data_IF_372046406567
#
_entry.id   IF_372046406567
#
_cell.length_a   1.000
_cell.length_b   1.000
_cell.length_c   1.000
_cell.angle_alpha   90.00
_cell.angle_beta   90.00
_cell.angle_gamma   90.00
#
_symmetry.space_group_name_H-M   'P 1'
#
loop_
_entity.id
_entity.type
_entity.pdbx_description
1 polymer ?
2 non-polymer ?
3 non-polymer ?
4 water ?
#
# COMPACT_ATOMS: atom_id res chain seq x y z
N UNK A 8 -6.60 0.81 -20.35
CA UNK A 8 -6.79 1.14 -18.89
C UNK A 8 -6.76 2.67 -18.66
N UNK A 9 -7.58 3.16 -17.71
CA UNK A 9 -7.70 4.59 -17.38
C UNK A 9 -6.37 5.16 -16.87
N UNK A 10 -6.32 6.52 -16.68
CA UNK A 10 -5.15 7.34 -16.12
C UNK A 10 -5.18 8.47 -14.95
N UNK A 11 -6.27 9.21 -14.76
CA UNK A 11 -6.40 10.12 -13.63
C UNK A 11 -7.31 9.43 -12.73
N UNK A 12 -8.10 8.52 -13.25
CA UNK A 12 -8.95 7.75 -12.32
C UNK A 12 -8.32 6.39 -12.21
N UNK A 13 -7.01 6.35 -12.44
CA UNK A 13 -6.22 5.13 -12.63
C UNK A 13 -6.08 4.25 -11.38
N UNK A 14 -5.93 4.87 -10.20
CA UNK A 14 -5.74 4.08 -8.98
C UNK A 14 -6.60 4.72 -7.86
N UNK A 15 -7.94 4.59 -7.99
CA UNK A 15 -8.91 5.33 -7.17
C UNK A 15 -8.91 4.92 -5.67
N UNK A 16 -8.29 3.75 -5.37
CA UNK A 16 -8.11 3.19 -4.01
C UNK A 16 -6.91 3.75 -3.22
N UNK A 17 -5.97 4.46 -3.88
CA UNK A 17 -4.73 4.80 -3.18
C UNK A 17 -4.95 5.95 -2.19
N UNK A 18 -4.47 5.81 -0.96
CA UNK A 18 -4.71 6.81 0.08
C UNK A 18 -3.39 7.46 0.43
N UNK A 19 -3.41 8.75 0.78
CA UNK A 19 -2.20 9.48 1.13
C UNK A 19 -2.31 9.70 2.61
N UNK A 20 -1.30 9.25 3.36
CA UNK A 20 -1.32 9.34 4.82
C UNK A 20 -0.25 10.34 5.36
N UNK A 21 -0.68 11.27 6.20
CA UNK A 21 0.20 12.35 6.67
C UNK A 21 0.19 12.43 8.17
N UNK A 22 1.37 12.73 8.71
CA UNK A 22 1.56 12.99 10.15
C UNK A 22 2.80 13.85 10.13
N UNK A 23 2.75 14.98 10.82
CA UNK A 23 3.89 15.90 10.81
C UNK A 23 4.37 16.22 9.39
N UNK A 24 5.62 15.90 9.08
CA UNK A 24 6.11 16.05 7.71
C UNK A 24 6.45 14.66 7.15
N UNK A 25 5.96 13.61 7.80
CA UNK A 25 6.21 12.27 7.25
C UNK A 25 5.06 11.87 6.33
N UNK A 26 5.27 10.82 5.55
CA UNK A 26 4.31 10.41 4.53
C UNK A 26 4.30 8.92 4.37
N UNK A 27 3.13 8.36 4.12
CA UNK A 27 3.03 6.97 3.74
C UNK A 27 1.83 6.88 2.81
N UNK A 28 1.76 5.86 1.98
CA UNK A 28 0.51 5.64 1.24
C UNK A 28 -0.19 4.47 1.92
N UNK A 29 -1.37 4.09 1.42
CA UNK A 29 -2.08 2.90 1.87
C UNK A 29 -3.12 2.59 0.80
N UNK A 30 -4.04 1.67 1.11
CA UNK A 30 -5.05 1.29 0.13
C UNK A 30 -6.41 1.26 0.77
N UNK A 31 -7.38 1.91 0.11
CA UNK A 31 -8.74 1.84 0.57
C UNK A 31 -9.28 0.44 0.22
N UNK A 32 -9.60 -0.33 1.25
CA UNK A 32 -10.20 -1.63 1.06
C UNK A 32 -11.69 -1.62 1.37
N UNK A 33 -12.21 -0.55 1.94
CA UNK A 33 -13.64 -0.38 2.06
C UNK A 33 -13.84 1.05 2.50
N UNK A 34 -15.10 1.54 2.50
CA UNK A 34 -15.28 2.98 2.68
C UNK A 34 -14.68 3.48 3.98
N UNK A 35 -14.66 2.68 5.04
CA UNK A 35 -14.10 3.17 6.32
C UNK A 35 -12.74 2.59 6.73
N UNK A 36 -12.12 1.78 5.85
CA UNK A 36 -10.86 1.10 6.13
C UNK A 36 -9.74 1.29 5.10
N UNK A 37 -8.56 1.64 5.59
CA UNK A 37 -7.37 1.71 4.75
C UNK A 37 -6.34 0.70 5.29
N UNK A 38 -5.68 -0.01 4.39
CA UNK A 38 -4.65 -0.94 4.72
C UNK A 38 -3.28 -0.33 4.34
N UNK A 39 -2.30 -0.33 5.26
CA UNK A 39 -0.95 0.25 5.02
C UNK A 39 0.07 -0.64 5.70
N UNK A 40 1.30 -0.12 5.82
CA UNK A 40 2.37 -0.80 6.51
C UNK A 40 2.40 -0.45 7.99
N UNK A 41 2.66 -1.46 8.82
CA UNK A 41 2.75 -1.26 10.26
C UNK A 41 3.92 -0.34 10.57
N UNK A 42 5.01 -0.45 9.81
CA UNK A 42 6.20 0.37 10.09
C UNK A 42 5.88 1.86 9.98
N UNK A 43 4.88 2.21 9.17
CA UNK A 43 4.49 3.62 9.09
C UNK A 43 3.98 4.13 10.45
N UNK A 44 3.48 3.22 11.29
CA UNK A 44 2.81 3.64 12.54
C UNK A 44 3.49 3.16 13.80
N UNK A 45 4.69 2.62 13.67
CA UNK A 45 5.36 1.97 14.81
C UNK A 45 5.73 2.90 15.95
N UNK A 46 5.85 4.20 15.72
CA UNK A 46 6.14 5.10 16.85
C UNK A 46 4.88 5.50 17.64
N UNK A 47 3.73 4.92 17.27
CA UNK A 47 2.39 5.20 17.83
C UNK A 47 1.93 6.69 17.84
N UNK A 48 1.72 7.30 16.67
CA UNK A 48 1.19 8.65 16.71
C UNK A 48 -0.25 8.66 17.26
N UNK A 49 -0.72 9.77 17.80
CA UNK A 49 -2.15 9.89 18.19
C UNK A 49 -2.98 9.88 16.92
N UNK A 50 -4.09 9.10 16.87
CA UNK A 50 -4.97 9.10 15.71
C UNK A 50 -5.36 10.51 15.25
N UNK A 51 -5.49 11.41 16.21
CA UNK A 51 -5.88 12.81 15.95
C UNK A 51 -4.89 13.56 15.05
N UNK A 52 -3.62 13.15 15.07
CA UNK A 52 -2.62 13.88 14.26
C UNK A 52 -2.42 13.26 12.87
N UNK A 53 -3.18 12.20 12.53
CA UNK A 53 -3.11 11.57 11.19
C UNK A 53 -4.11 12.25 10.27
N UNK A 54 -3.77 12.37 8.98
CA UNK A 54 -4.69 12.86 7.94
C UNK A 54 -4.62 11.91 6.76
N UNK A 55 -5.79 11.51 6.27
CA UNK A 55 -5.91 10.65 5.08
C UNK A 55 -6.58 11.49 4.01
N UNK A 56 -5.98 11.50 2.83
CA UNK A 56 -6.61 12.08 1.66
C UNK A 56 -6.75 10.97 0.63
N UNK A 57 -7.99 10.75 0.19
CA UNK A 57 -8.35 9.91 -0.94
C UNK A 57 -8.61 10.77 -2.18
N UNK A 58 -8.37 10.20 -3.36
CA UNK A 58 -8.56 10.93 -4.60
C UNK A 58 -7.49 11.96 -4.95
N UNK A 59 -6.35 11.94 -4.25
CA UNK A 59 -5.36 13.04 -4.38
C UNK A 59 -4.48 12.81 -5.61
N UNK A 60 -4.18 13.86 -6.32
CA UNK A 60 -3.31 13.76 -7.46
C UNK A 60 -1.86 14.03 -7.05
N UNK A 61 -1.62 15.10 -6.33
CA UNK A 61 -0.31 15.46 -5.84
C UNK A 61 -0.29 15.65 -4.35
N UNK A 62 0.78 15.13 -3.71
CA UNK A 62 0.87 15.24 -2.27
C UNK A 62 0.86 16.69 -1.88
N UNK A 63 0.70 16.76 -1.34
CA UNK A 63 0.18 17.87 -0.57
C UNK A 63 -0.71 18.81 -1.37
N UNK A 64 -1.37 18.68 -2.15
CA UNK A 64 -2.20 19.53 -2.97
C UNK A 64 -3.66 19.22 -2.79
N UNK A 65 -4.47 20.23 -2.47
CA UNK A 65 -5.92 20.03 -2.44
C UNK A 65 -6.40 19.94 -3.89
N UNK A 66 -7.58 19.40 -4.12
CA UNK A 66 -8.08 19.19 -5.47
C UNK A 66 -9.57 18.96 -5.30
N UNK A 67 -10.33 19.24 -6.34
CA UNK A 67 -11.79 19.18 -6.25
C UNK A 67 -12.33 17.82 -5.75
N UNK A 68 -11.92 16.71 -6.37
CA UNK A 68 -12.43 15.46 -5.85
C UNK A 68 -11.70 14.86 -4.62
N UNK A 69 -10.68 15.55 -4.09
CA UNK A 69 -9.92 15.12 -2.91
C UNK A 69 -10.84 15.03 -1.70
N UNK A 70 -10.74 13.94 -0.93
CA UNK A 70 -11.49 13.85 0.32
C UNK A 70 -10.53 13.67 1.48
N UNK A 71 -10.68 14.53 2.47
CA UNK A 71 -9.83 14.53 3.64
C UNK A 71 -10.59 13.95 4.83
N UNK A 72 -10.02 12.92 5.47
CA UNK A 72 -10.67 12.26 6.58
C UNK A 72 -9.72 12.16 7.78
N UNK A 73 -10.31 12.21 8.97
CA UNK A 73 -9.59 11.94 10.21
C UNK A 73 -9.46 10.40 10.40
N UNK A 74 -8.55 9.95 11.24
CA UNK A 74 -8.57 8.54 11.63
C UNK A 74 -9.04 8.34 13.07
N UNK A 75 -9.89 7.33 13.26
CA UNK A 75 -10.55 7.09 14.52
C UNK A 75 -9.63 6.24 15.34
N UNK A 76 -9.10 5.18 14.73
CA UNK A 76 -8.16 4.34 15.40
C UNK A 76 -7.43 3.53 14.37
N UNK A 77 -6.44 2.77 14.82
CA UNK A 77 -5.63 1.96 13.92
C UNK A 77 -5.11 0.77 14.70
N UNK A 78 -4.81 -0.31 13.98
CA UNK A 78 -4.29 -1.54 14.54
C UNK A 78 -3.09 -2.05 13.73
N UNK A 79 -1.97 -2.26 14.39
CA UNK A 79 -0.82 -2.88 13.78
C UNK A 79 -0.93 -4.34 14.05
N UNK A 80 -0.49 -5.15 13.09
CA UNK A 80 -0.42 -6.55 13.36
C UNK A 80 0.28 -6.73 14.70
N UNK A 81 -0.35 -7.51 15.59
CA UNK A 81 0.18 -7.75 16.95
C UNK A 81 1.61 -8.33 16.98
N UNK A 82 2.01 -9.02 15.90
CA UNK A 82 3.36 -9.63 15.81
C UNK A 82 4.39 -8.85 14.95
N UNK A 83 4.08 -7.62 14.58
CA UNK A 83 4.98 -6.86 13.73
C UNK A 83 6.34 -6.70 14.42
N UNK A 84 7.42 -6.91 13.65
CA UNK A 84 8.75 -6.66 14.14
C UNK A 84 9.40 -5.40 13.54
N UNK A 85 9.65 -4.37 14.38
CA UNK A 85 10.38 -3.17 13.91
C UNK A 85 11.81 -3.46 13.47
N UNK A 86 12.33 -4.63 13.80
CA UNK A 86 13.71 -4.98 13.45
C UNK A 86 13.81 -5.65 12.09
N UNK A 87 13.00 -6.69 11.86
CA UNK A 87 12.99 -7.41 10.57
C UNK A 87 11.88 -6.98 9.61
N UNK A 88 10.87 -6.29 10.15
CA UNK A 88 9.69 -5.84 9.40
C UNK A 88 8.79 -7.01 9.03
N UNK A 89 8.95 -8.17 9.66
CA UNK A 89 7.98 -9.27 9.45
C UNK A 89 6.60 -8.80 9.95
N UNK A 90 5.56 -9.27 9.29
CA UNK A 90 4.15 -8.91 9.54
C UNK A 90 3.89 -7.42 9.41
N UNK A 91 4.37 -6.85 8.32
CA UNK A 91 4.38 -5.40 8.17
C UNK A 91 3.02 -4.96 7.63
N UNK A 92 1.96 -4.99 8.46
CA UNK A 92 0.68 -4.41 8.05
C UNK A 92 -0.10 -3.74 9.18
N UNK A 93 -0.97 -2.81 8.84
CA UNK A 93 -1.80 -2.13 9.82
C UNK A 93 -3.11 -1.79 9.11
N UNK A 94 -4.17 -1.64 9.89
CA UNK A 94 -5.44 -1.07 9.43
C UNK A 94 -5.75 0.26 10.06
N UNK A 95 -6.18 1.22 9.23
CA UNK A 95 -6.72 2.49 9.67
C UNK A 95 -8.25 2.47 9.64
N UNK A 96 -8.89 2.70 10.79
CA UNK A 96 -10.34 2.88 10.81
C UNK A 96 -10.61 4.37 10.67
N UNK A 97 -11.18 4.74 9.54
CA UNK A 97 -11.41 6.15 9.29
C UNK A 97 -12.56 6.68 10.16
N UNK A 98 -12.52 7.97 10.49
CA UNK A 98 -13.60 8.64 11.22
C UNK A 98 -14.85 8.88 10.37
N UNK A 99 -15.98 8.27 10.73
CA UNK A 99 -17.27 8.52 10.03
C UNK A 99 -17.82 9.87 10.46
N UNK A 100 -18.52 10.55 9.55
CA UNK A 100 -19.03 11.90 9.82
C UNK A 100 -20.38 11.88 10.50
N UNK A 101 -21.05 13.03 10.51
CA UNK A 101 -22.42 13.17 11.04
C UNK A 101 -23.39 12.07 10.54
N UNK A 102 -23.14 11.53 9.35
CA UNK A 102 -24.07 10.59 8.70
C UNK A 102 -23.80 9.09 8.84
N UNK A 103 -22.68 8.72 9.47
CA UNK A 103 -22.23 7.32 9.46
C UNK A 103 -21.39 7.01 8.23
N UNK A 104 -21.02 8.04 7.46
CA UNK A 104 -20.26 7.83 6.21
C UNK A 104 -18.78 8.16 6.33
N UNK A 105 -17.92 7.37 5.70
CA UNK A 105 -16.48 7.64 5.64
C UNK A 105 -15.97 8.05 4.24
N UNK A 106 -15.56 7.10 3.37
CA UNK A 106 -15.20 7.56 2.01
C UNK A 106 -16.54 7.71 1.25
N UNK A 107 -16.72 8.84 0.58
CA UNK A 107 -17.77 9.00 -0.41
C UNK A 107 -17.25 8.45 -1.73
N UNK A 108 -17.68 7.25 -2.07
CA UNK A 108 -17.26 6.63 -3.31
C UNK A 108 -17.64 7.49 -4.49
N UNK A 109 -16.73 7.53 -5.46
CA UNK A 109 -16.86 8.48 -6.55
C UNK A 109 -16.04 7.95 -7.72
N UNK A 110 -16.04 8.66 -8.84
CA UNK A 110 -15.21 8.15 -9.91
C UNK A 110 -13.70 8.26 -9.57
N UNK A 111 -13.32 8.97 -8.51
CA UNK A 111 -11.94 9.13 -8.08
C UNK A 111 -11.59 8.38 -6.81
N UNK A 112 -12.61 7.77 -6.22
CA UNK A 112 -12.42 7.16 -4.91
C UNK A 112 -13.29 5.92 -4.86
N UNK A 113 -12.61 4.79 -4.79
CA UNK A 113 -13.21 3.48 -4.91
C UNK A 113 -12.26 2.52 -4.13
N UNK A 114 -12.85 1.54 -3.41
CA UNK A 114 -12.04 0.55 -2.69
C UNK A 114 -11.38 -0.49 -3.62
N UNK A 115 -10.30 -1.14 -3.17
CA UNK A 115 -9.70 -2.20 -3.98
C UNK A 115 -10.06 -3.54 -3.34
N UNK A 116 -10.21 -4.56 -4.18
CA UNK A 116 -10.61 -5.85 -3.70
C UNK A 116 -9.39 -6.63 -3.16
N UNK A 117 -9.65 -7.37 -2.08
CA UNK A 117 -8.64 -8.23 -1.44
C UNK A 117 -8.41 -9.47 -2.28
N UNK A 118 -7.23 -10.12 -2.14
CA UNK A 118 -7.08 -11.32 -2.97
C UNK A 118 -8.04 -12.47 -2.54
N UNK A 119 -8.33 -13.41 -3.45
CA UNK A 119 -9.16 -14.56 -3.08
C UNK A 119 -8.40 -15.52 -2.18
N UNK A 120 -7.08 -15.58 -2.36
CA UNK A 120 -6.25 -16.60 -1.70
C UNK A 120 -6.26 -17.95 -2.42
N UNK A 121 -7.26 -18.13 -3.29
CA UNK A 121 -7.28 -19.23 -4.23
C UNK A 121 -6.07 -19.13 -5.15
N UNK A 122 -5.87 -17.93 -5.72
CA UNK A 122 -4.81 -17.67 -6.67
C UNK A 122 -3.43 -17.62 -6.01
N UNK A 123 -2.64 -18.68 -6.21
CA UNK A 123 -1.26 -18.66 -5.75
C UNK A 123 -0.36 -18.02 -6.80
N UNK A 124 0.26 -16.86 -6.47
CA UNK A 124 1.05 -16.11 -7.47
C UNK A 124 2.27 -16.88 -7.94
N UNK A 125 2.71 -16.54 -9.14
CA UNK A 125 3.78 -17.24 -9.85
C UNK A 125 4.51 -16.18 -10.66
N UNK A 126 5.67 -16.53 -11.19
CA UNK A 126 6.50 -15.59 -11.95
C UNK A 126 5.86 -15.10 -13.26
N UNK A 127 4.76 -15.74 -13.65
CA UNK A 127 3.97 -15.30 -14.81
C UNK A 127 2.89 -14.26 -14.45
N UNK A 128 2.57 -14.11 -13.15
CA UNK A 128 1.61 -13.09 -12.68
C UNK A 128 2.13 -11.67 -12.94
N UNK A 129 1.24 -10.85 -13.47
CA UNK A 129 1.54 -9.47 -13.80
C UNK A 129 0.97 -8.50 -12.73
N UNK A 130 1.80 -7.55 -12.31
CA UNK A 130 1.39 -6.62 -11.27
C UNK A 130 1.68 -5.18 -11.66
N UNK A 131 1.14 -4.29 -10.83
CA UNK A 131 1.38 -2.87 -10.88
C UNK A 131 1.58 -2.25 -9.50
N UNK A 132 2.58 -1.38 -9.37
CA UNK A 132 2.81 -0.64 -8.13
C UNK A 132 2.60 0.85 -8.41
N UNK A 133 1.83 1.53 -7.56
CA UNK A 133 1.58 2.97 -7.73
C UNK A 133 2.11 3.71 -6.50
N UNK A 134 2.50 4.96 -6.69
CA UNK A 134 3.03 5.79 -5.60
C UNK A 134 3.58 7.09 -6.17
N UNK A 135 4.05 7.93 -5.27
CA UNK A 135 4.63 9.23 -5.61
C UNK A 135 6.16 9.11 -5.57
N UNK A 136 6.68 8.61 -4.46
CA UNK A 136 8.10 8.32 -4.39
C UNK A 136 8.88 9.55 -3.97
N UNK A 137 10.17 9.53 -4.31
CA UNK A 137 11.07 10.68 -4.09
C UNK A 137 10.68 11.98 -4.82
N UNK A 138 10.75 13.06 -4.08
CA UNK A 138 10.49 14.34 -4.65
C UNK A 138 11.43 15.26 -3.86
N UNK A 139 12.03 16.23 -4.53
CA UNK A 139 12.90 17.20 -3.85
C UNK A 139 12.05 18.07 -2.95
N UNK A 140 12.46 18.22 -1.68
CA UNK A 140 11.86 19.18 -0.76
C UNK A 140 11.85 20.62 -1.28
N UNK A 141 10.80 21.36 -0.93
CA UNK A 141 10.64 22.77 -1.30
C UNK A 141 9.93 22.93 -2.63
N UNK A 142 9.55 24.16 -2.96
CA UNK A 142 8.87 24.46 -4.21
C UNK A 142 7.69 23.50 -4.47
N UNK A 143 6.62 23.69 -3.71
CA UNK A 143 5.39 22.86 -3.81
C UNK A 143 4.75 22.73 -5.18
N UNK A 144 4.74 23.85 -5.91
CA UNK A 144 4.24 23.93 -7.26
C UNK A 144 4.79 22.81 -8.20
N UNK A 145 5.94 22.24 -7.85
CA UNK A 145 6.56 21.14 -8.61
C UNK A 145 6.34 19.71 -8.04
N UNK A 146 5.46 19.58 -7.03
CA UNK A 146 5.09 18.30 -6.44
C UNK A 146 4.85 17.26 -7.52
N UNK A 147 5.32 16.05 -7.29
CA UNK A 147 5.11 15.05 -8.32
C UNK A 147 3.69 14.50 -8.32
N UNK A 148 3.32 14.03 -9.50
CA UNK A 148 2.15 13.23 -9.76
C UNK A 148 2.35 11.78 -9.35
N UNK A 149 1.25 11.14 -9.00
CA UNK A 149 1.21 9.70 -8.83
C UNK A 149 1.78 9.03 -10.09
N UNK A 150 2.58 8.00 -9.91
CA UNK A 150 3.04 7.23 -11.03
C UNK A 150 2.92 5.73 -10.76
N UNK A 151 3.16 4.92 -11.79
CA UNK A 151 2.87 3.50 -11.72
C UNK A 151 3.90 2.73 -12.49
N UNK A 152 4.22 1.53 -12.03
CA UNK A 152 5.10 0.67 -12.80
C UNK A 152 4.54 -0.74 -12.90
N UNK A 153 4.73 -1.34 -14.05
CA UNK A 153 4.38 -2.73 -14.27
C UNK A 153 5.54 -3.59 -13.81
N UNK A 154 5.27 -4.49 -12.86
CA UNK A 154 6.33 -5.33 -12.27
C UNK A 154 5.87 -6.77 -12.20
N UNK A 155 6.79 -7.71 -12.46
CA UNK A 155 6.46 -9.12 -12.32
C UNK A 155 6.68 -9.61 -10.90
N UNK A 156 5.87 -10.57 -10.48
CA UNK A 156 6.07 -11.23 -9.21
C UNK A 156 7.46 -11.88 -9.30
N UNK A 157 8.20 -11.87 -8.20
CA UNK A 157 9.52 -12.48 -8.20
C UNK A 157 9.53 -13.54 -7.15
N UNK A 158 9.89 -14.74 -7.58
CA UNK A 158 9.88 -15.92 -6.74
C UNK A 158 10.65 -15.73 -5.45
N UNK A 159 10.21 -16.44 -4.43
CA UNK A 159 10.91 -16.52 -3.17
C UNK A 159 12.36 -17.02 -3.29
N UNK A 160 12.58 -18.03 -4.13
CA UNK A 160 13.93 -18.55 -4.40
C UNK A 160 14.88 -17.49 -4.96
N UNK A 161 14.43 -16.74 -5.97
CA UNK A 161 15.24 -15.69 -6.60
C UNK A 161 15.42 -14.45 -5.68
N UNK A 162 14.38 -14.11 -4.90
CA UNK A 162 14.43 -12.98 -3.96
C UNK A 162 15.38 -13.20 -2.79
N UNK A 163 15.42 -14.43 -2.26
CA UNK A 163 16.29 -14.81 -1.13
C UNK A 163 17.75 -15.11 -1.51
N UNK A 164 18.09 -15.00 -2.78
CA UNK A 164 19.49 -15.12 -3.23
C UNK A 164 20.38 -14.18 -2.47
N UNK A 165 21.65 -14.57 -2.21
CA UNK A 165 22.53 -13.79 -1.31
C UNK A 165 22.80 -12.43 -1.92
N UNK A 166 22.67 -12.45 -3.22
CA UNK A 166 23.00 -11.42 -4.13
C UNK A 166 21.78 -10.44 -4.24
N UNK A 167 20.61 -10.89 -3.80
CA UNK A 167 19.46 -10.00 -3.82
C UNK A 167 18.96 -9.54 -2.44
N UNK A 168 18.10 -10.26 -1.75
CA UNK A 168 17.71 -9.78 -0.43
C UNK A 168 18.12 -10.75 0.68
N UNK A 169 18.64 -11.91 0.30
CA UNK A 169 19.26 -12.83 1.28
C UNK A 169 18.26 -13.41 2.27
N UNK A 170 18.71 -13.51 3.52
CA UNK A 170 17.95 -14.16 4.55
C UNK A 170 17.01 -13.14 5.20
N UNK A 171 16.94 -11.96 4.60
CA UNK A 171 16.02 -10.94 5.05
C UNK A 171 14.58 -11.20 4.66
N UNK A 172 14.39 -12.01 3.63
CA UNK A 172 13.07 -12.40 3.17
C UNK A 172 12.55 -13.45 4.14
N UNK A 173 11.41 -13.14 4.73
CA UNK A 173 10.71 -13.96 5.72
C UNK A 173 9.28 -14.26 5.27
N UNK A 174 8.71 -15.41 5.70
CA UNK A 174 7.31 -15.70 5.41
C UNK A 174 6.45 -14.51 5.69
N UNK A 175 5.48 -14.25 4.80
CA UNK A 175 4.60 -13.08 4.91
C UNK A 175 5.07 -11.93 4.05
N UNK A 176 6.27 -12.08 3.48
CA UNK A 176 6.84 -11.12 2.53
C UNK A 176 6.80 -11.69 1.13
N UNK A 177 6.60 -10.84 0.13
CA UNK A 177 6.77 -11.29 -1.26
C UNK A 177 7.50 -10.24 -2.06
N UNK A 178 8.05 -10.64 -3.19
CA UNK A 178 8.88 -9.71 -3.96
C UNK A 178 8.29 -9.52 -5.33
N UNK A 179 8.55 -8.34 -5.88
CA UNK A 179 8.15 -8.02 -7.26
C UNK A 179 9.11 -7.01 -7.81
N UNK A 180 9.33 -7.06 -9.13
CA UNK A 180 10.31 -6.17 -9.77
C UNK A 180 11.30 -6.97 -10.60
N UNK A 181 12.28 -6.28 -11.18
CA UNK A 181 13.30 -6.93 -11.99
C UNK A 181 14.59 -6.96 -11.19
N UNK A 182 15.34 -8.04 -11.36
CA UNK A 182 16.61 -8.26 -10.69
C UNK A 182 17.58 -7.09 -10.89
N UNK A 183 17.73 -6.63 -12.14
CA UNK A 183 18.49 -5.39 -12.42
C UNK A 183 17.68 -4.25 -13.11
N UNK A 184 16.57 -4.59 -13.77
CA UNK A 184 15.74 -3.64 -14.53
C UNK A 184 15.55 -2.21 -14.01
N UNK A 185 15.09 -2.05 -12.76
CA UNK A 185 15.14 -0.75 -12.08
C UNK A 185 13.84 -0.06 -11.68
N UNK A 186 13.95 1.24 -11.52
CA UNK A 186 12.87 2.20 -11.26
C UNK A 186 11.57 1.97 -10.49
N UNK A 187 11.62 1.33 -9.33
CA UNK A 187 10.43 1.27 -8.47
C UNK A 187 10.85 1.90 -7.14
N UNK A 188 12.14 1.78 -6.79
CA UNK A 188 12.64 2.23 -5.47
C UNK A 188 12.56 3.75 -5.29
N UNK A 189 12.51 4.46 -6.41
CA UNK A 189 12.33 5.90 -6.38
C UNK A 189 10.87 6.33 -6.62
N UNK A 190 9.98 5.39 -6.92
CA UNK A 190 8.56 5.77 -7.10
C UNK A 190 7.45 5.17 -6.21
N UNK A 191 7.77 4.25 -5.31
CA UNK A 191 6.76 3.73 -4.40
C UNK A 191 6.84 4.43 -3.06
N UNK A 192 5.76 4.38 -2.29
CA UNK A 192 5.79 4.92 -0.92
C UNK A 192 5.55 3.79 0.06
N UNK A 193 6.26 3.81 1.20
CA UNK A 193 5.96 2.87 2.30
C UNK A 193 4.45 2.74 2.45
N UNK A 194 3.95 1.51 2.54
CA UNK A 194 2.51 1.23 2.67
C UNK A 194 1.65 1.25 1.40
N UNK A 195 2.20 1.67 0.28
CA UNK A 195 1.48 1.72 -1.01
C UNK A 195 1.13 0.38 -1.64
N UNK A 196 0.29 0.41 -2.69
CA UNK A 196 -0.38 -0.77 -3.28
C UNK A 196 0.43 -1.51 -4.34
N UNK A 197 0.44 -2.85 -4.27
CA UNK A 197 0.84 -3.68 -5.40
C UNK A 197 -0.38 -4.49 -5.79
N UNK A 198 -0.86 -4.21 -6.98
CA UNK A 198 -2.12 -4.74 -7.44
C UNK A 198 -1.80 -5.73 -8.58
N UNK A 199 -2.25 -6.99 -8.48
CA UNK A 199 -1.91 -8.05 -9.46
C UNK A 199 -3.11 -8.83 -9.96
N UNK A 200 -2.91 -9.53 -11.08
CA UNK A 200 -3.89 -10.51 -11.61
C UNK A 200 -4.28 -11.53 -10.54
N UNK A 201 -5.58 -11.70 -10.36
CA UNK A 201 -6.13 -12.72 -9.46
C UNK A 201 -6.82 -13.75 -10.34
N UNK A 202 -7.73 -13.27 -11.19
CA UNK A 202 -8.48 -14.07 -12.19
C UNK A 202 -9.52 -15.01 -11.55
N UNK A 203 -9.09 -15.80 -10.56
CA UNK A 203 -9.98 -16.55 -9.67
C UNK A 203 -10.78 -15.65 -8.70
N UNK A 204 -10.80 -14.34 -8.96
CA UNK A 204 -11.56 -13.36 -8.17
C UNK A 204 -12.55 -12.59 -9.05
N UNK A 205 -13.64 -12.10 -8.42
CA UNK A 205 -14.65 -11.32 -9.14
C UNK A 205 -13.98 -10.24 -9.99
N UNK A 206 -13.10 -9.47 -9.37
CA UNK A 206 -12.29 -8.49 -10.07
C UNK A 206 -11.10 -9.15 -10.81
N UNK A 207 -10.59 -8.45 -11.82
CA UNK A 207 -9.42 -8.88 -12.59
C UNK A 207 -8.13 -8.71 -11.76
N UNK A 208 -7.98 -7.52 -11.16
CA UNK A 208 -6.85 -7.17 -10.29
C UNK A 208 -7.29 -7.11 -8.82
N UNK A 209 -6.44 -7.64 -7.94
CA UNK A 209 -6.60 -7.51 -6.50
C UNK A 209 -5.31 -7.05 -5.84
N UNK A 210 -5.44 -6.50 -4.64
CA UNK A 210 -4.34 -6.00 -3.89
C UNK A 210 -3.61 -7.19 -3.28
N UNK A 211 -2.39 -7.42 -3.75
CA UNK A 211 -1.62 -8.53 -3.28
C UNK A 211 -0.33 -8.12 -2.56
N UNK A 212 0.01 -6.83 -2.60
CA UNK A 212 1.19 -6.38 -1.88
C UNK A 212 1.02 -5.03 -1.24
N UNK A 213 1.70 -4.84 -0.11
CA UNK A 213 1.85 -3.55 0.53
C UNK A 213 3.35 -3.22 0.56
N UNK A 214 3.73 -2.08 -0.02
CA UNK A 214 5.15 -1.67 -0.02
C UNK A 214 5.68 -1.65 1.40
N UNK A 215 6.70 -2.46 1.64
CA UNK A 215 7.29 -2.66 2.96
C UNK A 215 8.72 -2.14 3.07
N UNK A 216 9.60 -2.61 2.18
CA UNK A 216 11.02 -2.19 2.21
C UNK A 216 11.72 -2.66 0.95
N UNK A 217 12.97 -2.25 0.78
CA UNK A 217 13.72 -2.62 -0.43
C UNK A 217 14.97 -1.78 -0.45
N UNK A 218 15.56 -1.61 -1.62
CA UNK A 218 16.80 -0.80 -1.77
C UNK A 218 16.47 0.71 -1.73
N UNK A 219 17.43 1.52 -1.26
CA UNK A 219 17.23 2.95 -1.07
C UNK A 219 17.13 3.69 -2.39
N UNK A 220 16.21 4.64 -2.51
CA UNK A 220 16.22 5.50 -3.72
C UNK A 220 17.65 6.05 -3.96
N UNK A 221 18.16 5.92 -5.18
CA UNK A 221 19.54 6.28 -5.48
C UNK A 221 20.48 5.10 -5.71
N UNK A 222 20.36 4.04 -4.90
CA UNK A 222 21.16 2.84 -5.10
C UNK A 222 20.62 2.08 -6.29
N UNK A 223 21.37 1.08 -6.74
CA UNK A 223 20.90 0.28 -7.84
C UNK A 223 19.69 -0.50 -7.36
N UNK A 224 18.65 -0.51 -8.19
CA UNK A 224 17.40 -1.15 -7.80
C UNK A 224 17.55 -2.63 -7.50
N UNK A 225 16.94 -3.06 -6.40
CA UNK A 225 16.69 -4.47 -6.19
C UNK A 225 15.17 -4.58 -6.34
N UNK A 226 14.64 -5.80 -6.45
CA UNK A 226 13.20 -5.96 -6.35
C UNK A 226 12.73 -5.31 -5.06
N UNK A 227 11.52 -4.74 -5.03
CA UNK A 227 10.94 -4.30 -3.75
C UNK A 227 10.30 -5.48 -3.00
N UNK A 228 10.32 -5.39 -1.67
CA UNK A 228 9.74 -6.41 -0.80
C UNK A 228 8.43 -5.82 -0.31
N UNK A 229 7.38 -6.66 -0.31
CA UNK A 229 6.01 -6.24 -0.07
C UNK A 229 5.48 -7.15 1.00
N UNK A 230 4.58 -6.64 1.84
CA UNK A 230 3.81 -7.52 2.72
C UNK A 230 2.82 -8.34 1.85
N UNK A 231 2.85 -9.66 2.02
CA UNK A 231 2.05 -10.57 1.21
C UNK A 231 0.60 -10.56 1.75
N UNK A 232 -0.28 -9.77 1.14
CA UNK A 232 -1.63 -9.60 1.70
C UNK A 232 -2.36 -10.94 1.90
N UNK A 233 -2.17 -11.87 0.97
CA UNK A 233 -2.92 -13.14 0.99
C UNK A 233 -2.55 -13.97 2.24
N UNK A 234 -1.29 -13.92 2.67
CA UNK A 234 -0.86 -14.62 3.88
C UNK A 234 -1.62 -14.12 5.11
N UNK A 235 -2.09 -12.88 5.11
CA UNK A 235 -2.73 -12.32 6.33
C UNK A 235 -4.21 -12.19 6.18
N UNK A 236 -4.75 -12.82 5.15
CA UNK A 236 -6.15 -12.65 4.77
C UNK A 236 -7.15 -12.88 5.93
N UNK A 237 -6.91 -13.89 6.76
CA UNK A 237 -7.83 -14.12 7.89
C UNK A 237 -7.69 -13.00 8.93
N UNK A 238 -6.47 -12.51 9.11
CA UNK A 238 -6.26 -11.40 10.03
C UNK A 238 -7.02 -10.15 9.58
N UNK A 239 -7.00 -9.89 8.26
CA UNK A 239 -7.64 -8.67 7.73
C UNK A 239 -9.18 -8.74 7.84
N UNK A 240 -9.74 -9.89 7.46
CA UNK A 240 -11.18 -10.18 7.66
C UNK A 240 -11.58 -10.04 9.12
N UNK A 241 -10.90 -10.78 9.99
CA UNK A 241 -11.30 -10.83 11.39
C UNK A 241 -11.36 -9.43 12.02
N UNK A 242 -10.40 -8.57 11.67
CA UNK A 242 -10.34 -7.28 12.37
C UNK A 242 -11.15 -6.19 11.65
N UNK A 243 -11.89 -6.54 10.60
CA UNK A 243 -12.79 -5.60 9.96
C UNK A 243 -14.28 -5.98 10.05
N UNK A 244 -14.57 -7.14 10.62
CA UNK A 244 -15.92 -7.69 10.56
C UNK A 244 -16.99 -6.70 11.13
N UNK A 245 -18.13 -6.64 10.46
CA UNK A 245 -19.23 -5.78 10.83
C UNK A 245 -19.93 -6.22 12.13
N UNK A 246 -19.96 -7.51 12.40
CA UNK A 246 -20.68 -7.99 13.56
C UNK A 246 -19.85 -9.02 14.28
N UNK A 247 -19.91 -8.99 15.61
CA UNK A 247 -19.31 -10.09 16.34
C UNK A 247 -20.12 -11.36 16.08
N UNK A 248 -19.34 -12.42 15.85
CA UNK A 248 -19.85 -13.73 15.46
C UNK A 248 -18.90 -14.81 15.98
X LIG B 1 1.77 8.00 10.02
X LIG B 1 2.88 7.87 8.99
X LIG B 1 2.79 8.91 7.87
X LIG B 1 4.06 8.02 9.77
X LIG C 1 7.38 9.22 14.63
X LIG C 1 6.54 8.80 13.44
X LIG C 1 5.03 9.00 13.65
X LIG C 1 7.06 9.54 12.34
X LIG D 1 14.55 -1.58 9.41
X LIG D 1 13.93 -2.96 9.22
X LIG D 1 14.21 -3.76 7.92
X LIG D 1 13.86 -3.04 6.67
X LIG D 1 15.64 -4.30 7.70
X LIG D 1 15.57 -5.41 6.65
X LIG D 1 15.06 -1.29 10.52
X LIG D 1 14.51 -0.73 8.49
X LIG D 1 13.68 -3.81 5.70
X LIG D 1 13.80 -1.79 6.62
X LIG D 1 14.50 -5.99 6.53
X LIG D 1 16.55 -5.78 5.93
X LIG D 1 13.30 -4.87 7.85
#
# INVERSE_FOLDING_TARGET
>A
RSVVGGLVALRGAHPYIAALYWGHSFCAGSLIAPCWVLTAAHCLQDRPAPEDLTVVLGQERRNHSCEPCQTLAVRSYRLHEAFSPVSYQHDLALLRLQEDADGSCALLSPYVQPVSLPSGAARPSETTLCQVAGWGHQFEGAEEYASFLQEAQVPFLSLERCSAPDVHGSSILPGMLCAGFLEGGTDACQGDSGGPLVCEDQAAERRLTLQGIISWGSGCGDRNKPGVYTDVAYYLAWIREHTVSHHTGTRHHHHHH
>B hetero
1 IPA C1 C2 C3 O2
>C hetero
1 IPA C1 C2 C3 O2
>D hetero
1 FLC CAC CA CB CBC CG CGC OA1 OA2 OB1 OB2 OG1 OG2 OHB
#
